data_IF_511689080907
#
_entry.id   IF_511689080907
#
_cell.length_a   1.000
_cell.length_b   1.000
_cell.length_c   1.000
_cell.angle_alpha   90.00
_cell.angle_beta   90.00
_cell.angle_gamma   90.00
#
_symmetry.space_group_name_H-M   'P 1'
#
loop_
_entity.id
_entity.type
_entity.pdbx_description
1 polymer ?
#
# COMPACT_ATOMS: atom_id res chain seq x y z
N UNK A 1 0.29 -8.22 -10.83
CA UNK A 1 0.92 -7.33 -9.57
C UNK A 1 0.25 -7.27 -8.45
N UNK A 2 -1.30 -6.59 -8.65
CA UNK A 2 -1.93 -5.88 -7.81
C UNK A 2 -2.48 -7.23 -6.74
N UNK A 3 -2.74 -8.27 -7.58
CA UNK A 3 -2.96 -9.73 -6.69
C UNK A 3 -1.91 -9.56 -5.38
N UNK A 4 -0.57 -9.50 -5.78
CA UNK A 4 0.03 -9.92 -4.37
C UNK A 4 0.39 -7.85 -3.68
N UNK A 5 -0.03 -7.25 -4.37
CA UNK A 5 -0.27 -5.78 -3.42
C UNK A 5 -1.26 -5.84 -2.43
N UNK A 6 -2.58 -6.59 -2.85
CA UNK A 6 -3.69 -7.11 -2.49
C UNK A 6 -3.57 -7.99 -1.22
N UNK A 7 -2.36 -9.21 -1.53
CA UNK A 7 -1.79 -9.71 -0.55
C UNK A 7 -0.81 -9.30 0.28
N UNK A 8 -0.29 -8.09 0.43
CA UNK A 8 0.99 -8.00 1.26
C UNK A 8 0.27 -6.82 1.69
N UNK A 9 -0.79 -5.68 1.55
CA UNK A 9 -1.77 -5.74 2.79
C UNK A 9 -2.23 -5.83 3.08
N UNK A 10 -3.00 -6.76 2.76
CA UNK A 10 -3.95 -7.87 4.37
C UNK A 10 -2.53 -8.63 5.25
N UNK A 11 -1.18 -9.07 4.38
CA UNK A 11 -0.30 -9.31 5.83
C UNK A 11 0.02 -8.16 6.30
N UNK A 12 -0.07 -6.62 6.24
CA UNK A 12 0.78 -5.53 6.87
C UNK A 12 -0.63 -5.17 7.72
N UNK A 13 -1.78 -5.71 7.47
CA UNK A 13 -2.93 -5.02 8.21
C UNK A 13 -2.55 -5.18 9.93
N UNK A 14 -1.91 -6.63 10.00
CA UNK A 14 -1.92 -6.52 11.52
C UNK A 14 -0.77 -5.84 12.26
N UNK A 15 -0.32 -5.20 11.62
CA UNK A 15 0.35 -3.80 12.11
C UNK A 15 0.65 -2.50 11.81
N UNK A 16 -0.97 -1.91 11.50
CA UNK A 16 -1.08 -0.81 10.81
C UNK A 16 -0.39 -0.82 9.71
N UNK A 17 0.50 -1.21 8.84
CA UNK A 17 1.45 -0.88 8.12
C UNK A 17 1.15 -0.95 6.50
N UNK A 18 -0.70 -1.23 6.00
CA UNK A 18 -1.21 -1.15 4.79
C UNK A 18 -1.63 -0.40 4.00
N UNK A 19 -1.17 1.06 5.20
CA UNK A 19 -1.56 2.40 4.83
C UNK A 19 -0.08 2.84 4.11
N UNK A 20 0.89 2.41 4.20
CA UNK A 20 2.07 3.02 3.83
C UNK A 20 2.31 2.20 2.07
N UNK A 21 1.38 1.57 1.55
CA UNK A 21 1.76 1.59 0.19
C UNK A 21 0.17 2.13 -0.34
N UNK A 22 0.90 3.32 -1.07
CA UNK A 22 -0.20 4.41 -1.82
C UNK A 22 0.21 3.51 -3.63
N UNK A 23 -1.13 3.67 -4.06
CA UNK A 23 -1.64 3.59 -5.42
C UNK A 23 -1.28 4.98 -6.17
N UNK A 24 -0.51 5.03 -7.01
CA UNK A 24 -0.47 5.92 -7.52
C UNK A 24 -0.69 5.98 -8.92
N UNK A 25 -1.89 6.62 -9.83
CA UNK A 25 -2.24 6.76 -11.35
C UNK A 25 -1.53 6.66 -12.16
N UNK A 26 -1.33 5.41 -13.09
CA UNK A 26 -0.76 6.01 -14.24
C UNK A 26 0.72 5.38 -13.76
N UNK A 27 1.11 5.21 -12.65
CA UNK A 27 2.76 4.81 -12.32
C UNK A 27 2.67 3.53 -11.41
N UNK A 28 1.61 3.04 -10.71
CA UNK A 28 1.41 1.17 -10.20
C UNK A 28 1.85 1.99 -8.66
N UNK A 29 2.65 1.61 -7.71
CA UNK A 29 2.91 1.34 -6.25
C UNK A 29 3.96 2.03 -5.89
N UNK A 30 4.04 2.99 -4.81
CA UNK A 30 5.14 2.91 -3.81
C UNK A 30 4.90 2.78 -2.63
N UNK A 31 6.03 2.64 -2.15
CA UNK A 31 6.08 3.03 -0.36
C UNK A 31 6.64 4.35 0.24
N UNK A 32 5.55 4.40 0.88
CA UNK A 32 5.88 5.92 1.79
C UNK A 32 5.84 5.88 3.39
N UNK A 33 6.74 6.54 3.96
CA UNK A 33 6.64 6.73 5.26
C UNK A 33 5.72 7.83 5.70
N UNK A 34 4.96 8.86 4.62
CA UNK A 34 3.86 9.29 5.50
C UNK A 34 2.66 9.41 4.66
N UNK A 35 1.79 8.04 5.08
CA UNK A 35 0.44 7.87 4.37
C UNK A 35 -0.10 8.87 3.58
N UNK A 36 -0.41 9.01 2.80
CA UNK A 36 -1.54 10.48 2.10
C UNK A 36 -3.10 10.18 2.89
N UNK A 37 -3.40 10.99 3.86
CA UNK A 37 -4.73 10.77 4.34
C UNK A 37 -5.96 11.49 3.44
N UNK A 38 -6.16 10.71 2.34
CA UNK A 38 -7.31 11.12 1.31
C UNK A 38 -8.52 10.30 2.10
#
# INVERSE_FOLDING_TARGET
VDVHIKRLRAALSPADCDRLIETVRGSGYRITKTPTLT
#
